data_IF_136842241379
#
_entry.id   IF_136842241379
#
_cell.length_a   1.000
_cell.length_b   1.000
_cell.length_c   1.000
_cell.angle_alpha   90.00
_cell.angle_beta   90.00
_cell.angle_gamma   90.00
#
_symmetry.space_group_name_H-M   'P 1'
#
loop_
_entity.id
_entity.type
_entity.pdbx_description
1 polymer ?
#
# COMPACT_ATOMS: atom_id res chain seq x y z
N UNK A 1 23.95 15.10 -4.09
CA UNK A 1 24.04 14.31 -3.24
C UNK A 1 25.55 13.96 -3.84
N UNK A 2 26.62 14.03 -2.78
CA UNK A 2 27.76 13.73 -2.91
C UNK A 2 28.16 11.92 -3.47
N UNK A 3 29.25 12.00 -3.78
CA UNK A 3 30.19 10.30 -3.65
C UNK A 3 30.02 9.64 -2.41
N UNK A 4 30.35 10.57 -1.30
CA UNK A 4 30.38 9.94 -0.12
C UNK A 4 29.25 9.74 0.62
N UNK A 5 28.09 10.75 -0.31
CA UNK A 5 26.60 10.55 0.21
C UNK A 5 26.16 9.10 -0.16
N UNK A 6 26.03 9.01 -1.23
CA UNK A 6 26.06 7.69 -2.38
C UNK A 6 26.35 6.43 -1.46
N UNK A 7 27.32 6.31 -1.00
CA UNK A 7 28.27 5.25 -0.42
C UNK A 7 27.68 4.84 1.02
N UNK A 8 27.48 6.17 1.74
CA UNK A 8 26.99 5.92 2.63
C UNK A 8 25.72 5.15 2.70
N UNK A 9 24.68 5.96 1.64
CA UNK A 9 22.95 4.94 2.10
C UNK A 9 23.47 3.82 1.38
N UNK A 10 24.22 3.39 0.31
CA UNK A 10 24.07 2.45 -0.46
C UNK A 10 24.92 1.25 0.58
N UNK A 11 25.67 1.86 1.88
CA UNK A 11 25.96 0.47 2.73
C UNK A 11 25.10 0.87 3.82
N UNK A 12 24.00 1.33 3.62
CA UNK A 12 23.08 1.70 5.10
C UNK A 12 22.14 0.47 4.56
N UNK A 13 21.48 0.75 3.19
CA UNK A 13 20.98 -0.46 2.69
C UNK A 13 21.43 -1.36 2.28
N UNK A 14 22.30 -1.82 2.28
CA UNK A 14 22.76 -3.07 2.42
C UNK A 14 22.73 -4.06 4.04
N UNK A 15 23.66 -2.86 5.20
CA UNK A 15 23.32 -3.22 5.76
C UNK A 15 21.99 -3.78 6.44
N UNK A 16 20.94 -2.76 6.01
CA UNK A 16 19.39 -2.68 6.78
C UNK A 16 19.09 -4.26 5.87
N UNK A 17 19.49 -4.69 4.84
CA UNK A 17 18.33 -5.90 4.14
C UNK A 17 19.31 -7.03 4.36
N UNK A 18 20.53 -7.21 4.78
CA UNK A 18 21.39 -8.34 5.49
C UNK A 18 21.02 -8.56 6.70
N UNK A 19 20.81 -7.14 7.52
CA UNK A 19 20.16 -7.72 9.30
C UNK A 19 18.91 -8.24 8.89
N UNK A 20 17.85 -8.03 8.02
CA UNK A 20 16.62 -8.41 7.74
C UNK A 20 16.51 -9.75 6.90
N UNK A 21 17.59 -9.85 6.55
CA UNK A 21 17.51 -11.66 5.98
C UNK A 21 18.37 -12.17 6.95
N UNK A 22 19.09 -11.94 7.74
CA UNK A 22 19.66 -12.62 8.56
C UNK A 22 19.01 -13.43 9.76
N UNK A 23 19.48 -14.24 10.19
CA UNK A 23 19.19 -15.06 11.66
C UNK A 23 18.36 -14.45 12.65
N UNK A 24 18.93 -13.59 12.74
CA UNK A 24 18.54 -12.54 13.91
C UNK A 24 18.30 -11.53 14.06
N UNK A 25 17.18 -11.33 12.82
CA UNK A 25 16.28 -10.11 12.14
C UNK A 25 15.31 -9.70 12.89
N UNK A 26 14.78 -10.38 14.20
CA UNK A 26 13.62 -10.23 15.05
C UNK A 26 14.23 -9.49 16.48
N UNK A 27 15.43 -9.67 16.49
CA UNK A 27 16.66 -8.81 17.62
C UNK A 27 16.46 -7.34 17.43
N UNK A 28 15.85 -6.76 18.73
CA UNK A 28 15.38 -5.42 18.57
C UNK A 28 17.16 -4.60 18.25
N UNK A 29 18.15 -4.95 18.85
CA UNK A 29 19.47 -4.35 18.25
C UNK A 29 20.17 -4.52 17.38
N UNK A 30 20.21 -5.86 17.15
CA UNK A 30 21.02 -6.49 15.90
C UNK A 30 19.86 -6.79 14.75
N UNK A 31 19.09 -6.48 14.80
CA UNK A 31 17.61 -7.11 13.83
C UNK A 31 17.33 -5.44 12.70
N UNK A 32 16.41 -6.09 12.21
CA UNK A 32 15.48 -4.79 10.98
C UNK A 32 15.45 -3.67 12.23
N UNK A 33 14.90 -3.34 13.20
CA UNK A 33 14.57 -2.58 14.27
C UNK A 33 15.58 -1.34 14.85
N UNK A 34 17.04 -2.00 14.50
CA UNK A 34 18.08 -0.25 14.24
C UNK A 34 18.10 0.34 13.21
N UNK A 35 17.36 -0.57 11.85
CA UNK A 35 17.59 0.03 10.73
C UNK A 35 16.11 1.04 10.31
N UNK A 36 15.11 0.67 10.81
CA UNK A 36 14.07 1.38 9.97
C UNK A 36 13.12 1.99 11.20
N UNK A 37 12.32 3.06 10.76
CA UNK A 37 11.25 3.42 11.14
C UNK A 37 10.05 2.44 11.08
N UNK A 38 9.95 1.54 12.04
CA UNK A 38 8.69 0.47 12.13
C UNK A 38 7.69 0.98 12.20
N UNK A 39 7.16 2.22 12.78
CA UNK A 39 6.00 2.67 12.64
C UNK A 39 5.29 3.54 11.57
N UNK A 40 6.68 3.54 10.49
CA UNK A 40 6.45 4.69 9.21
C UNK A 40 6.67 3.36 8.32
N UNK A 41 6.99 2.59 8.56
CA UNK A 41 7.28 0.55 7.53
C UNK A 41 5.42 0.80 7.91
N UNK A 42 5.29 0.38 8.87
CA UNK A 42 3.52 0.00 9.08
C UNK A 42 2.24 1.24 8.49
N UNK A 43 2.66 1.99 8.80
CA UNK A 43 1.92 3.30 7.98
C UNK A 43 1.67 2.88 6.37
N UNK A 44 3.01 3.14 5.62
CA UNK A 44 3.12 2.79 4.91
C UNK A 44 2.70 1.45 4.25
N UNK A 45 2.68 0.35 5.05
CA UNK A 45 2.03 -0.65 4.60
C UNK A 45 0.27 -0.77 4.55
N UNK A 46 0.06 -0.44 5.40
CA UNK A 46 -1.43 0.09 5.78
C UNK A 46 -2.16 0.62 4.87
N UNK A 47 -1.73 2.14 4.66
CA UNK A 47 -2.07 3.16 2.90
C UNK A 47 -2.42 1.72 1.70
N UNK A 48 -1.00 1.69 1.24
CA UNK A 48 -0.59 1.09 0.37
C UNK A 48 -1.77 -0.08 -0.10
N UNK A 49 -2.32 -1.35 1.07
CA UNK A 49 -2.52 -2.12 0.98
C UNK A 49 -4.25 -1.76 1.18
N UNK A 50 -4.66 -0.85 2.26
CA UNK A 50 -5.77 -0.17 2.21
C UNK A 50 -6.65 -0.25 0.76
N UNK A 51 -5.72 1.06 -0.25
CA UNK A 51 -6.02 1.71 -1.05
C UNK A 51 -5.72 0.31 -2.24
N UNK A 52 -4.48 -0.61 -2.20
CA UNK A 52 -4.13 -1.41 -2.99
C UNK A 52 -3.61 -1.05 -4.36
N UNK A 53 -2.50 0.08 -3.79
CA UNK A 53 -1.90 0.47 -4.81
C UNK A 53 -0.35 -0.19 -5.94
N UNK A 54 -1.25 -1.10 -6.74
CA UNK A 54 -0.59 -1.81 -6.91
C UNK A 54 1.60 -1.31 -8.07
N UNK A 55 1.68 -0.05 -7.07
CA UNK A 55 2.79 0.32 -7.55
C UNK A 55 3.62 0.56 -6.54
N UNK A 56 2.87 0.92 -5.18
CA UNK A 56 3.20 1.68 -4.19
C UNK A 56 4.44 0.99 -3.18
N UNK A 57 4.66 -0.70 -3.75
CA UNK A 57 5.94 -0.87 -2.53
C UNK A 57 6.99 -1.44 -3.74
N UNK A 58 7.06 -0.67 -4.68
CA UNK A 58 8.51 -0.57 -5.89
C UNK A 58 8.99 0.31 -6.45
N UNK A 59 7.99 0.89 -7.01
CA UNK A 59 7.73 2.37 -7.84
C UNK A 59 7.29 3.29 -7.21
N UNK A 60 6.54 3.51 -6.74
CA UNK A 60 5.72 4.56 -6.82
C UNK A 60 6.21 4.90 -4.76
N UNK A 61 7.08 4.69 -4.49
CA UNK A 61 8.07 4.38 -3.51
C UNK A 61 8.52 5.85 -3.27
N UNK A 62 8.57 6.52 -2.14
CA UNK A 62 9.38 7.20 -1.48
C UNK A 62 10.22 7.01 -0.06
N UNK A 63 11.02 7.15 -0.31
CA UNK A 63 11.90 7.10 1.72
C UNK A 63 12.88 7.70 1.90
N UNK A 64 13.38 8.33 3.04
CA UNK A 64 13.81 8.90 3.38
C UNK A 64 15.12 8.81 4.14
N UNK A 65 16.15 9.38 4.47
CA UNK A 65 16.81 8.92 5.34
C UNK A 65 17.49 10.17 6.41
N UNK A 66 17.57 10.61 7.58
CA UNK A 66 18.15 11.49 8.28
C UNK A 66 19.48 11.21 8.53
N UNK A 67 20.31 11.65 8.74
CA UNK A 67 21.93 11.68 9.29
C UNK A 67 21.54 10.26 10.22
N UNK A 68 20.91 11.11 11.12
CA UNK A 68 21.12 10.50 12.54
C UNK A 68 19.95 10.09 13.02
N UNK A 69 18.47 9.84 11.97
CA UNK A 69 17.71 8.93 12.08
C UNK A 69 17.78 7.78 11.28
N UNK A 70 16.02 6.91 11.60
CA UNK A 70 16.41 5.29 10.43
C UNK A 70 15.71 5.80 9.38
N UNK A 71 15.82 4.91 8.26
CA UNK A 71 15.39 4.72 7.26
C UNK A 71 13.53 4.83 7.60
N UNK A 72 12.80 5.47 6.92
CA UNK A 72 11.61 6.16 7.25
C UNK A 72 10.65 6.17 5.69
N UNK A 73 9.76 5.10 5.55
CA UNK A 73 8.85 5.45 4.41
C UNK A 73 7.74 6.63 4.42
N UNK A 74 7.32 6.94 3.07
CA UNK A 74 6.56 7.68 3.10
C UNK A 74 7.26 9.61 2.53
N UNK A 75 6.98 10.41 2.26
CA UNK A 75 4.80 10.46 2.19
C UNK A 75 4.24 9.22 0.84
N UNK A 76 3.26 8.66 0.96
CA UNK A 76 3.08 8.17 -0.07
C UNK A 76 2.38 8.70 -1.19
N UNK A 77 2.38 8.14 -2.44
CA UNK A 77 2.31 8.70 -3.80
C UNK A 77 1.61 7.74 -4.76
N UNK A 78 0.93 8.29 -5.89
CA UNK A 78 0.29 7.87 -7.48
C UNK A 78 -0.35 6.93 -7.28
N UNK A 79 -1.83 7.13 -6.59
CA UNK A 79 -3.23 6.25 -6.00
C UNK A 79 -3.71 6.11 -7.55
N UNK A 80 -3.90 6.88 -8.63
CA UNK A 80 -4.24 6.52 -9.86
C UNK A 80 -4.90 5.35 -10.38
N UNK A 81 -3.94 3.95 -9.92
CA UNK A 81 -3.84 2.51 -10.36
C UNK A 81 -4.46 1.96 -8.97
N UNK A 82 -5.03 2.81 -8.29
CA UNK A 82 -5.76 2.10 -6.63
C UNK A 82 -7.36 1.91 -7.10
N UNK A 83 -7.35 1.25 -5.94
CA UNK A 83 -9.40 1.17 -5.57
C UNK A 83 -9.74 0.42 -5.94
N UNK A 84 -9.42 -0.37 -7.26
CA UNK A 84 -10.23 -0.90 -7.99
C UNK A 84 -9.93 -0.87 -9.18
N UNK A 85 -8.91 0.34 -9.95
CA UNK A 85 -9.35 0.89 -10.93
C UNK A 85 -7.85 0.17 -11.80
N UNK A 86 -7.62 -0.76 -11.81
CA UNK A 86 -6.41 -1.59 -12.39
C UNK A 86 -6.53 -3.15 -12.65
N UNK A 87 -6.20 -3.13 -14.12
CA UNK A 87 -6.35 -4.36 -14.39
C UNK A 87 -4.99 -5.35 -14.25
N UNK A 88 -3.59 -4.50 -13.85
CA UNK A 88 -2.60 -5.63 -13.55
C UNK A 88 -2.46 -5.40 -12.07
N UNK A 89 -1.67 -6.78 -11.44
CA UNK A 89 -0.90 -7.03 -10.39
C UNK A 89 -2.56 -7.34 -9.53
N UNK A 90 -3.40 -7.95 -10.11
CA UNK A 90 -4.94 -8.12 -9.92
C UNK A 90 -5.22 -6.65 -8.71
N UNK A 91 -4.98 -5.69 -9.13
CA UNK A 91 -5.57 -4.49 -8.33
C UNK A 91 -7.38 -4.31 -8.45
N UNK A 92 -7.77 -4.62 -9.39
CA UNK A 92 -9.27 -4.67 -9.37
C UNK A 92 -10.11 -5.55 -7.74
N UNK A 93 -9.39 -6.45 -7.41
CA UNK A 93 -9.97 -7.62 -6.26
C UNK A 93 -9.49 -6.37 -4.95
N UNK A 94 -10.34 -6.79 -3.73
CA UNK A 94 -10.25 -6.24 -2.78
C UNK A 94 -10.35 -7.60 -1.81
N UNK A 95 -10.20 -8.83 -2.14
CA UNK A 95 -9.28 -9.50 -0.93
C UNK A 95 -7.51 -9.67 -1.78
N UNK A 96 -6.95 -10.42 -0.44
CA UNK A 96 -5.48 -10.77 -0.79
C UNK A 96 -4.84 -9.76 -0.70
N UNK A 97 -3.45 -9.68 -0.08
CA UNK A 97 -2.61 -8.73 0.26
C UNK A 97 -1.50 -8.80 -1.11
N UNK A 98 -1.68 -7.31 -1.50
CA UNK A 98 -0.94 -6.98 -3.15
C UNK A 98 0.85 -7.49 -2.60
N UNK A 99 1.55 -7.32 -1.98
CA UNK A 99 2.84 -7.71 -1.70
C UNK A 99 2.90 -9.19 -2.10
N UNK A 100 1.90 -10.15 -2.57
CA UNK A 100 2.54 -11.28 -2.99
C UNK A 100 1.61 -11.10 -4.23
N UNK A 101 1.39 -10.20 -4.94
CA UNK A 101 0.88 -10.48 -6.20
C UNK A 101 1.83 -9.61 -7.12
N UNK A 102 2.68 -9.15 -7.18
CA UNK A 102 3.74 -8.25 -7.37
C UNK A 102 5.14 -8.42 -7.35
N UNK A 103 5.64 -8.55 -7.75
CA UNK A 103 7.15 -8.52 -7.33
C UNK A 103 7.77 -7.47 -6.98
N UNK A 104 8.01 -7.47 -5.35
CA UNK A 104 8.19 -6.31 -4.14
C UNK A 104 9.11 -6.99 -3.12
N UNK A 105 9.96 -6.24 -2.92
CA UNK A 105 10.70 -6.57 -2.19
C UNK A 105 10.74 -6.98 -1.18
N UNK A 106 11.68 -8.28 -0.97
CA UNK A 106 11.52 -9.53 0.15
C UNK A 106 11.08 -8.38 1.36
N UNK A 107 11.41 -7.61 1.64
CA UNK A 107 11.38 -6.80 3.29
C UNK A 107 9.72 -6.93 3.61
N UNK A 108 8.83 -7.02 3.29
CA UNK A 108 7.80 -6.85 3.63
C UNK A 108 7.20 -8.66 4.11
N UNK A 109 7.75 -9.34 3.40
CA UNK A 109 6.83 -10.85 3.55
C UNK A 109 7.82 -11.21 4.93
N UNK A 110 9.19 -10.68 4.73
CA UNK A 110 10.35 -10.94 6.32
C UNK A 110 9.76 -10.20 7.70
N UNK A 111 9.24 -8.97 7.49
CA UNK A 111 8.74 -7.88 8.63
C UNK A 111 7.38 -8.96 9.11
N UNK A 112 6.75 -9.27 8.18
CA UNK A 112 5.66 -10.21 8.59
C UNK A 112 5.47 -11.31 9.41
N UNK A 113 7.11 -11.93 9.73
CA UNK A 113 7.64 -13.13 10.16
C UNK A 113 7.42 -12.89 11.46
N UNK A 114 7.89 -11.72 11.67
CA UNK A 114 8.28 -10.48 13.14
C UNK A 114 6.79 -10.81 13.89
N UNK A 115 6.52 -11.48 14.94
CA UNK A 115 5.21 -11.49 16.15
C UNK A 115 5.32 -9.87 16.46
N UNK A 116 6.47 -9.22 16.83
CA UNK A 116 6.20 -7.85 17.20
C UNK A 116 6.01 -6.87 16.13
N UNK A 117 6.47 -6.94 14.83
CA UNK A 117 5.63 -6.32 13.84
C UNK A 117 4.26 -6.31 13.88
N UNK A 118 4.10 -7.60 13.71
CA UNK A 118 2.42 -7.98 13.53
C UNK A 118 1.69 -7.26 14.29
N UNK A 119 2.28 -7.25 15.79
CA UNK A 119 1.31 -7.24 16.71
C UNK A 119 1.14 -5.07 16.69
N UNK A 120 2.33 -4.61 16.27
CA UNK A 120 2.42 -3.14 16.15
C UNK A 120 1.59 -2.90 15.27
N UNK A 121 1.31 -3.64 13.90
CA UNK A 121 0.58 -3.13 12.84
C UNK A 121 -1.22 -3.70 13.12
N UNK A 122 -1.54 -4.25 13.77
CA UNK A 122 -2.66 -4.86 14.05
C UNK A 122 -3.29 -3.83 15.02
N UNK A 123 -2.33 -3.41 16.41
CA UNK A 123 -2.66 -2.01 16.77
C UNK A 123 -2.79 -0.72 15.89
N UNK A 124 -1.59 -1.09 15.32
CA UNK A 124 -1.97 0.77 14.51
C UNK A 124 -3.27 0.66 13.31
N UNK A 125 -3.68 -0.50 12.98
CA UNK A 125 -4.66 -0.69 12.22
C UNK A 125 -6.08 0.12 13.30
N UNK A 126 -6.01 -1.32 14.08
CA UNK A 126 -7.33 -0.98 14.72
C UNK A 126 -7.47 0.89 15.17
N UNK A 127 -6.34 1.17 15.76
CA UNK A 127 -6.10 2.76 16.00
C UNK A 127 -6.54 3.70 14.97
N UNK A 128 -6.65 3.70 13.92
CA UNK A 128 -6.48 4.25 12.26
C UNK A 128 -7.87 3.71 12.17
N UNK A 129 -8.79 2.77 12.02
CA UNK A 129 -10.06 2.08 12.09
C UNK A 129 -11.22 2.71 13.03
N UNK A 130 -10.85 3.01 14.15
CA UNK A 130 -11.63 3.62 15.09
C UNK A 130 -11.67 5.31 14.90
N UNK A 131 -10.75 5.87 13.71
CA UNK A 131 -10.85 7.27 13.79
C UNK A 131 -10.40 7.63 12.07
N UNK A 132 -9.54 8.45 11.63
CA UNK A 132 -8.91 8.63 10.29
C UNK A 132 -9.34 7.51 9.15
N UNK A 133 -9.32 5.97 9.65
CA UNK A 133 -9.94 4.83 8.32
C UNK A 133 -11.06 4.73 8.54
N UNK A 134 -11.69 5.45 9.77
CA UNK A 134 -13.69 4.92 9.95
C UNK A 134 -13.57 5.04 8.24
N UNK A 135 -14.76 3.66 7.96
CA UNK A 135 -15.40 3.77 6.79
C UNK A 135 -16.61 4.93 6.65
N UNK A 136 -16.94 5.35 7.57
CA UNK A 136 -17.52 6.71 6.85
C UNK A 136 -16.77 7.63 6.75
N UNK A 137 -15.72 7.80 7.66
CA UNK A 137 -14.85 9.63 7.02
C UNK A 137 -14.63 9.11 5.46
N UNK A 138 -13.84 8.14 5.46
CA UNK A 138 -13.27 7.89 4.10
C UNK A 138 -14.48 7.80 2.92
N UNK A 139 -15.76 7.59 3.02
CA UNK A 139 -16.77 7.77 2.42
C UNK A 139 -17.30 9.00 2.07
N UNK A 140 -17.25 9.74 3.53
CA UNK A 140 -17.56 11.27 3.25
C UNK A 140 -16.56 11.57 2.35
N UNK A 141 -14.98 11.49 2.56
CA UNK A 141 -14.33 12.35 1.92
C UNK A 141 -14.54 11.87 0.09
N UNK A 142 -14.86 10.86 -0.14
CA UNK A 142 -15.35 10.65 -1.26
C UNK A 142 -16.58 11.58 -1.87
N UNK A 143 -17.13 11.46 -0.89
CA UNK A 143 -18.49 12.44 -1.32
C UNK A 143 -18.13 13.81 -1.32
N UNK A 144 -17.43 14.02 -0.67
CA UNK A 144 -17.07 15.56 -0.60
C UNK A 144 -15.86 15.57 -1.50
N UNK A 145 -15.78 15.18 -2.11
CA UNK A 145 -14.33 15.63 -3.30
C UNK A 145 -15.63 15.69 -4.66
N UNK A 146 -16.19 14.28 -4.84
CA UNK A 146 -17.07 14.00 -6.08
C UNK A 146 -18.60 15.39 -5.83
N UNK A 147 -18.76 16.43 -5.02
CA UNK A 147 -19.74 17.55 -4.90
C UNK A 147 -18.31 18.60 -5.26
N UNK A 148 -17.47 18.44 -4.99
CA UNK A 148 -16.61 19.79 -5.30
C UNK A 148 -15.92 19.42 -6.53
N UNK A 149 -16.26 18.15 -7.77
CA UNK A 149 -15.38 18.37 -8.79
C UNK A 149 -16.78 18.14 -9.92
N UNK A 150 -17.88 18.31 -8.53
CA UNK A 150 -19.60 18.06 -9.77
C UNK A 150 -19.18 18.80 -10.99
N UNK A 151 -19.31 20.44 -11.48
CA UNK A 151 -19.27 21.25 -12.03
C UNK A 151 -18.30 21.08 -13.30
N UNK A 152 -17.20 20.35 -12.66
CA UNK A 152 -15.73 20.17 -13.36
C UNK A 152 -15.71 18.87 -13.63
N UNK A 153 -15.84 17.75 -13.91
CA UNK A 153 -16.26 16.70 -14.52
C UNK A 153 -17.38 16.82 -15.38
N UNK A 154 -18.04 17.78 -15.67
CA UNK A 154 -19.00 17.61 -16.61
C UNK A 154 -18.27 18.21 -17.99
N UNK A 155 -17.66 19.22 -17.86
CA UNK A 155 -16.24 19.76 -18.60
C UNK A 155 -15.31 19.12 -19.20
N UNK A 156 -14.80 18.26 -18.39
CA UNK A 156 -14.03 17.24 -18.23
C UNK A 156 -14.55 15.94 -19.05
N UNK A 157 -15.47 15.41 -19.56
CA UNK A 157 -15.98 14.32 -20.26
C UNK A 157 -16.57 14.85 -21.53
N UNK A 158 -17.09 16.03 -21.17
CA UNK A 158 -17.14 16.76 -22.63
C UNK A 158 -15.85 16.82 -23.35
N UNK A 159 -14.80 17.18 -22.53
CA UNK A 159 -13.34 17.22 -23.58
C UNK A 159 -12.70 15.69 -23.72
N UNK A 160 -13.27 15.13 -23.20
CA UNK A 160 -12.48 13.47 -23.34
C UNK A 160 -14.04 12.81 -22.78
N UNK A 161 -14.67 12.12 -23.64
CA UNK A 161 -15.76 11.21 -23.29
C UNK A 161 -15.78 9.77 -23.57
N UNK A 162 -15.14 9.66 -22.34
CA UNK A 162 -14.29 8.46 -21.78
C UNK A 162 -15.25 7.34 -21.01
N UNK A 163 -16.60 8.43 -20.43
CA UNK A 163 -17.34 7.40 -19.63
C UNK A 163 -17.97 6.61 -20.52
N UNK A 164 -18.04 5.49 -19.59
CA UNK A 164 -18.93 4.24 -20.63
C UNK A 164 -17.71 3.58 -21.53
N UNK A 165 -16.61 3.68 -21.91
CA UNK A 165 -15.90 2.99 -22.36
C UNK A 165 -14.66 2.78 -21.81
N UNK A 166 -13.53 1.63 -22.49
CA UNK A 166 -12.24 0.84 -21.95
C UNK A 166 -11.39 2.04 -21.93
N UNK A 167 -10.49 2.56 -20.76
CA UNK A 167 -9.55 3.18 -20.68
C UNK A 167 -8.43 2.23 -20.60
N UNK A 168 -6.99 2.39 -20.63
CA UNK A 168 -6.13 1.76 -20.65
C UNK A 168 -5.76 1.13 -19.07
N UNK A 169 -5.49 0.38 -19.01
CA UNK A 169 -5.31 -0.13 -17.07
C UNK A 169 -6.58 -0.41 -16.31
N UNK A 170 -7.90 0.21 -17.24
CA UNK A 170 -8.97 -0.60 -16.54
C UNK A 170 -9.11 -2.06 -16.39
N UNK A 171 -9.69 -2.57 -15.34
CA UNK A 171 -10.03 -3.80 -14.95
C UNK A 171 -11.34 -4.16 -16.07
N UNK A 172 -12.24 -3.37 -16.80
CA UNK A 172 -13.52 -3.62 -17.37
C UNK A 172 -13.51 -2.53 -18.11
N UNK A 173 -14.79 -2.24 -18.52
CA UNK A 173 -15.38 -1.14 -19.35
C UNK A 173 -15.65 -0.39 -18.10
N UNK A 174 -15.57 1.46 -18.70
CA UNK A 174 -16.26 2.14 -17.74
C UNK A 174 -17.36 2.44 -17.41
N UNK A 175 -17.95 2.77 -16.85
CA UNK A 175 -19.22 2.78 -15.98
C UNK A 175 -20.04 4.03 -17.50
N UNK A 176 -21.08 3.99 -17.60
CA UNK A 176 -21.80 5.28 -18.51
C UNK A 176 -21.91 6.53 -17.72
N UNK A 177 -21.88 6.60 -16.12
CA UNK A 177 -22.01 7.80 -15.28
C UNK A 177 -20.99 8.05 -14.63
N UNK A 178 -20.86 9.41 -14.35
CA UNK A 178 -19.73 9.56 -13.37
C UNK A 178 -19.79 9.25 -12.17
N UNK A 179 -21.10 9.27 -11.23
CA UNK A 179 -22.13 8.73 -10.61
C UNK A 179 -21.83 7.66 -9.95
N UNK A 180 -22.02 6.58 -11.75
CA UNK A 180 -21.96 5.11 -10.78
C UNK A 180 -20.56 4.67 -10.83
N UNK A 181 -19.46 5.51 -11.38
CA UNK A 181 -18.13 4.95 -11.10
C UNK A 181 -17.99 5.47 -9.58
N UNK A 182 -18.34 6.65 -9.15
CA UNK A 182 -18.10 6.75 -7.87
C UNK A 182 -19.00 5.90 -6.33
N UNK A 183 -20.06 5.07 -6.82
CA UNK A 183 -20.74 4.31 -6.34
C UNK A 183 -19.85 2.97 -6.17
N UNK A 184 -19.33 2.61 -7.63
CA UNK A 184 -18.34 1.81 -7.47
C UNK A 184 -16.68 1.61 -6.75
N UNK A 185 -16.19 2.74 -6.68
CA UNK A 185 -15.61 3.17 -5.70
C UNK A 185 -15.86 3.08 -4.35
N UNK A 186 -16.86 3.38 -4.00
CA UNK A 186 -17.39 3.08 -2.44
C UNK A 186 -17.59 1.85 -2.05
N UNK A 187 -18.26 0.93 -3.19
CA UNK A 187 -18.28 -0.28 -2.71
C UNK A 187 -17.29 -0.74 -2.68
N UNK A 188 -15.93 -1.01 -3.48
CA UNK A 188 -14.79 -1.70 -3.61
C UNK A 188 -14.44 -1.41 -2.60
N UNK A 189 -14.24 0.31 -2.05
CA UNK A 189 -13.75 1.02 -0.22
C UNK A 189 -13.83 -0.02 0.56
N UNK A 190 -15.71 -0.37 0.55
CA UNK A 190 -16.38 -0.56 1.99
C UNK A 190 -16.06 -2.04 1.72
N UNK A 191 -15.87 -2.74 0.87
CA UNK A 191 -15.52 -4.18 0.43
C UNK A 191 -14.21 -5.09 1.29
N UNK A 192 -13.04 -4.19 0.61
CA UNK A 192 -11.57 -3.48 0.68
C UNK A 192 -11.55 -3.80 2.42
N UNK A 193 -12.04 -2.67 2.80
CA UNK A 193 -11.85 -2.37 4.29
C UNK A 193 -12.76 -3.50 5.22
N UNK A 194 -13.27 -4.27 5.03
CA UNK A 194 -14.12 -5.09 5.61
C UNK A 194 -13.42 -6.76 5.67
N UNK A 195 -12.68 -7.09 4.16
CA UNK A 195 -11.67 -7.89 4.27
C UNK A 195 -10.53 -7.78 5.09
N UNK A 196 -9.82 -6.57 4.83
CA UNK A 196 -8.99 -6.16 6.03
C UNK A 196 -9.23 -6.32 7.30
N UNK A 197 -10.14 -6.00 7.67
CA UNK A 197 -10.82 -6.03 9.08
C UNK A 197 -10.64 -7.32 9.57
N UNK A 198 -10.72 -8.67 8.98
CA UNK A 198 -10.96 -9.84 9.27
C UNK A 198 -9.34 -10.41 8.92
N UNK A 199 -9.00 -10.17 8.15
CA UNK A 199 -7.18 -10.70 7.60
C UNK A 199 -6.12 -9.99 8.45
N UNK A 200 -6.09 -8.82 8.64
CA UNK A 200 -5.06 -7.93 9.78
C UNK A 200 -4.65 -8.63 10.73
N UNK A 201 -5.33 -9.05 11.24
CA UNK A 201 -4.72 -10.16 12.19
C UNK A 201 -3.57 -10.99 12.00
N UNK A 202 -3.86 -11.52 10.70
CA UNK A 202 -2.99 -12.87 10.08
C UNK A 202 -2.68 -13.17 8.64
N UNK A 203 -2.01 -11.61 8.74
CA UNK A 203 -1.74 -11.37 7.15
C UNK A 203 -0.61 -12.61 6.07
N UNK A 204 0.23 -13.07 6.88
CA UNK A 204 0.70 -14.18 6.46
C UNK A 204 -0.41 -15.61 5.98
N UNK A 205 -1.66 -16.03 6.76
CA UNK A 205 -2.80 -16.59 7.06
C UNK A 205 -3.20 -17.07 5.64
N UNK A 206 -3.38 -15.86 4.41
CA UNK A 206 -3.92 -15.91 3.10
C UNK A 206 -3.49 -17.08 2.41
N UNK A 207 -4.63 -18.00 1.37
CA UNK A 207 -4.73 -18.91 1.16
C UNK A 207 -3.52 -18.50 -0.56
N UNK A 208 -3.40 -17.12 -0.93
CA UNK A 208 -2.18 -17.11 -1.42
C UNK A 208 -0.27 -17.02 -0.76
N UNK A 209 -0.50 -16.90 0.41
CA UNK A 209 0.79 -17.06 1.14
C UNK A 209 1.28 -18.15 1.12
N UNK A 210 1.18 -19.12 0.76
CA UNK A 210 1.56 -20.88 0.86
C UNK A 210 2.22 -21.07 -1.20
N UNK A 211 3.09 -20.39 -1.45
CA UNK A 211 3.85 -20.61 -2.64
C UNK A 211 4.17 -19.64 -3.06
N UNK A 212 5.81 -19.66 -2.46
CA UNK A 212 7.75 -19.62 -3.42
C UNK A 212 8.34 -18.52 -2.63
N UNK A 213 9.29 -19.72 -1.77
CA UNK A 213 10.26 -19.20 -0.99
C UNK A 213 11.14 -19.51 -2.89
N UNK A 214 11.06 -18.42 -3.50
CA UNK A 214 11.99 -18.37 -4.98
C UNK A 214 13.69 -17.74 -4.14
N UNK A 215 14.28 -18.72 -3.78
CA UNK A 215 15.52 -18.62 -3.44
C UNK A 215 16.19 -17.33 -4.41
N UNK A 216 16.81 -16.24 -3.74
CA UNK A 216 17.23 -15.14 -4.28
C UNK A 216 18.32 -16.07 -5.15
N UNK A 217 18.78 -15.65 -6.13
CA UNK A 217 20.36 -15.41 -6.82
C UNK A 217 20.60 -14.37 -7.68
#
# INVERSE_FOLDING_TARGET
MSVDQKVWIQNYMGEFEAALAGKDFKDPERGYAKYIDIDAFIDHFIINELFRNIDGFRNSTYMYKERDGKLTMGPVWDFNLSMGNSSFNQGWKTDGWLIYTNHVPFWWDRLLQDANFRQKLVKRWQTLRRDVLATSKLLDEINRTAEYLSEAQKRNFQRWPVLGRRVFGNPTRGLPTYQQEIEQMKKWLQDRLKWMDEHIASPRSSIFSTGRLRRFR
#
